data_IF_693681503929
#
_entry.id   IF_693681503929
#
_cell.length_a   1.000
_cell.length_b   1.000
_cell.length_c   1.000
_cell.angle_alpha   90.00
_cell.angle_beta   90.00
_cell.angle_gamma   90.00
#
_symmetry.space_group_name_H-M   'P 1'
#
loop_
_entity.id
_entity.type
_entity.pdbx_description
1 polymer ?
#
# COMPACT_ATOMS: atom_id res chain seq x y z
N UNK A 1 24.67 9.95 -4.75
CA UNK A 1 24.46 8.59 -4.44
C UNK A 1 22.55 8.58 -4.32
N UNK A 2 22.26 7.22 -5.42
CA UNK A 2 20.33 7.61 -5.98
C UNK A 2 20.12 6.95 -4.57
N UNK A 3 18.75 7.34 -4.40
CA UNK A 3 17.74 7.02 -3.30
C UNK A 3 16.90 6.04 -3.57
N UNK A 4 17.27 5.28 -4.85
CA UNK A 4 16.39 3.90 -4.94
C UNK A 4 17.79 2.66 -4.52
N UNK A 5 19.22 3.28 -4.28
CA UNK A 5 19.60 2.45 -3.79
C UNK A 5 19.93 2.14 -2.38
N UNK A 6 19.50 3.29 -1.90
CA UNK A 6 19.54 3.26 -0.38
C UNK A 6 17.88 3.00 0.11
N UNK A 7 16.91 2.57 -0.59
CA UNK A 7 15.85 1.79 -0.45
C UNK A 7 16.05 0.39 -0.40
N UNK A 8 16.55 -0.17 -1.44
CA UNK A 8 16.78 -1.83 -1.63
C UNK A 8 17.84 -1.77 -0.18
N UNK A 9 18.91 -1.11 0.43
CA UNK A 9 19.83 -1.59 1.65
C UNK A 9 18.99 -1.19 2.59
N UNK A 10 17.82 -0.62 3.07
CA UNK A 10 16.60 -0.34 4.02
C UNK A 10 16.03 -1.68 4.22
N UNK A 11 15.84 -2.24 2.85
CA UNK A 11 14.82 -3.20 2.80
C UNK A 11 15.48 -4.42 3.47
N UNK A 12 16.83 -4.80 2.71
CA UNK A 12 17.79 -5.83 3.30
C UNK A 12 17.95 -5.90 5.29
N UNK A 13 18.06 -4.64 5.26
CA UNK A 13 18.44 -4.49 7.18
C UNK A 13 16.75 -4.70 7.49
N UNK A 14 15.77 -4.19 7.08
CA UNK A 14 14.65 -4.37 7.92
C UNK A 14 13.87 -5.67 7.82
N UNK A 15 14.42 -6.57 6.46
CA UNK A 15 14.52 -8.03 6.84
C UNK A 15 15.28 -8.74 7.65
N UNK A 16 16.43 -8.40 7.68
CA UNK A 16 17.56 -9.06 8.78
C UNK A 16 16.76 -8.00 10.05
N UNK A 17 15.86 -7.73 10.85
CA UNK A 17 15.36 -7.29 12.13
C UNK A 17 15.86 -5.84 12.35
N UNK A 18 16.36 -4.90 11.53
CA UNK A 18 16.73 -3.99 11.92
C UNK A 18 15.22 -2.94 11.91
N UNK A 19 14.92 -2.69 13.00
CA UNK A 19 13.67 -1.63 13.42
C UNK A 19 13.77 -0.24 12.58
N UNK A 20 14.96 0.25 12.93
CA UNK A 20 15.13 1.63 12.33
C UNK A 20 15.12 1.88 10.72
N UNK A 21 15.69 0.65 10.40
CA UNK A 21 15.46 0.72 8.92
C UNK A 21 13.79 0.59 8.66
N UNK A 22 13.09 -0.09 9.07
CA UNK A 22 12.14 -0.36 9.02
C UNK A 22 10.48 0.73 8.99
N UNK A 23 11.30 1.10 10.01
CA UNK A 23 10.90 2.88 10.23
C UNK A 23 10.96 3.72 9.58
N UNK A 24 12.36 3.75 8.65
CA UNK A 24 12.62 4.38 7.84
C UNK A 24 12.20 4.55 6.27
N UNK A 25 11.20 3.34 6.27
CA UNK A 25 10.54 2.47 4.84
C UNK A 25 9.25 3.21 4.94
N UNK A 26 8.57 3.31 6.44
CA UNK A 26 7.25 3.78 6.86
C UNK A 26 7.18 5.18 6.36
N UNK A 27 8.55 5.71 6.73
CA UNK A 27 8.67 7.22 6.57
C UNK A 27 8.28 8.29 5.47
N UNK A 28 9.27 6.71 4.59
CA UNK A 28 9.28 7.25 2.94
C UNK A 28 8.35 7.06 2.26
N UNK A 29 7.04 5.86 2.82
CA UNK A 29 6.06 5.96 2.77
C UNK A 29 4.83 6.41 2.77
N UNK A 30 5.19 7.37 3.99
CA UNK A 30 3.85 7.78 4.56
C UNK A 30 2.91 8.92 4.33
N UNK A 31 3.60 9.78 3.07
CA UNK A 31 3.08 10.63 2.38
C UNK A 31 2.06 10.27 1.44
N UNK A 32 2.69 9.16 0.67
CA UNK A 32 1.83 7.97 -0.55
C UNK A 32 0.78 7.68 0.12
N UNK A 33 0.43 6.72 1.35
CA UNK A 33 -0.21 6.23 2.09
C UNK A 33 -1.00 7.61 2.68
N UNK A 34 -0.99 8.49 3.01
CA UNK A 34 -1.66 9.37 3.54
C UNK A 34 -2.61 9.70 2.58
N UNK A 35 -2.19 9.88 1.33
CA UNK A 35 -3.24 10.77 0.31
C UNK A 35 -3.79 9.45 -0.33
N UNK A 36 -3.53 8.05 -0.25
CA UNK A 36 -4.88 7.07 -0.47
C UNK A 36 -5.46 7.32 0.23
N UNK A 37 -5.43 7.16 1.84
CA UNK A 37 -5.87 7.07 3.22
C UNK A 37 -7.06 7.88 2.86
N UNK A 38 -6.35 9.06 2.75
CA UNK A 38 -7.56 10.46 2.46
C UNK A 38 -8.29 10.81 1.43
N UNK A 39 -8.02 9.77 0.56
CA UNK A 39 -8.96 10.21 -0.56
C UNK A 39 -10.27 8.73 -0.67
N UNK A 40 -10.73 7.94 0.26
CA UNK A 40 -11.16 7.05 0.39
C UNK A 40 -12.29 7.30 1.32
N UNK A 41 -13.51 7.36 1.49
CA UNK A 41 -14.11 7.39 2.40
C UNK A 41 -15.14 6.01 2.53
N UNK A 42 -14.77 5.74 3.76
CA UNK A 42 -15.38 3.85 4.43
C UNK A 42 -16.48 4.37 5.78
N UNK A 43 -18.01 4.13 5.65
CA UNK A 43 -18.25 4.98 6.79
C UNK A 43 -17.97 4.08 7.88
N UNK A 44 -17.77 4.99 8.93
CA UNK A 44 -17.17 4.06 10.42
C UNK A 44 -15.71 4.31 10.33
N UNK A 45 -14.68 4.56 8.78
CA UNK A 45 -13.55 4.16 9.41
C UNK A 45 -13.00 5.59 9.60
N UNK A 46 -11.65 6.32 9.93
CA UNK A 46 -11.03 7.35 10.12
C UNK A 46 -9.78 6.81 9.49
N UNK A 47 -9.28 8.09 8.89
CA UNK A 47 -7.75 8.07 7.64
C UNK A 47 -6.99 7.61 8.52
N UNK A 48 -7.10 7.16 9.94
CA UNK A 48 -5.72 6.68 10.61
C UNK A 48 -6.00 4.97 10.16
N UNK A 49 -7.22 4.84 10.55
CA UNK A 49 -7.84 2.93 10.05
C UNK A 49 -6.93 2.58 8.77
N UNK A 50 -7.65 3.24 7.44
CA UNK A 50 -6.97 3.25 6.47
C UNK A 50 -5.28 3.31 6.24
N UNK A 51 -5.00 3.91 6.97
CA UNK A 51 -3.07 4.46 7.42
C UNK A 51 -2.85 3.13 8.40
N UNK A 52 -3.40 2.41 9.13
CA UNK A 52 -2.93 1.47 9.70
C UNK A 52 -3.04 0.24 8.60
N UNK A 53 -3.87 -0.39 7.86
CA UNK A 53 -4.51 -1.02 7.05
C UNK A 53 -3.04 -0.77 5.83
N UNK A 54 -2.51 0.18 5.17
CA UNK A 54 -1.73 0.70 4.74
C UNK A 54 -0.19 0.04 5.09
N UNK A 55 -0.26 0.54 6.33
CA UNK A 55 1.10 0.00 7.22
C UNK A 55 1.42 -1.24 7.42
N UNK A 56 0.80 -2.27 7.77
CA UNK A 56 0.57 -3.32 7.62
C UNK A 56 0.92 -3.88 6.37
N UNK A 57 0.32 -3.79 4.97
CA UNK A 57 0.65 -3.81 3.91
C UNK A 57 2.04 -3.85 3.29
N UNK A 58 2.50 -2.51 3.55
CA UNK A 58 3.70 -2.59 3.60
C UNK A 58 4.43 -2.68 4.19
N UNK A 59 4.27 -3.02 5.24
CA UNK A 59 5.51 -3.88 6.66
C UNK A 59 5.43 -5.58 5.45
N UNK A 60 4.31 -6.27 5.57
CA UNK A 60 4.32 -7.50 4.86
C UNK A 60 4.69 -7.31 3.50
N UNK A 61 5.00 -6.33 2.82
CA UNK A 61 5.79 -6.00 1.47
C UNK A 61 7.13 -6.33 1.74
N UNK A 62 7.63 -5.06 2.94
CA UNK A 62 9.11 -5.29 2.89
C UNK A 62 9.54 -6.72 3.19
N UNK A 63 9.03 -7.55 4.24
CA UNK A 63 9.55 -9.19 4.75
C UNK A 63 8.80 -9.99 3.49
N UNK A 64 8.50 -9.81 2.64
CA UNK A 64 8.09 -10.66 1.22
C UNK A 64 8.96 -10.31 0.11
N UNK A 65 9.16 -9.31 0.03
CA UNK A 65 9.92 -8.95 -1.26
C UNK A 65 11.36 -9.23 -1.44
N UNK A 66 11.61 -10.21 -2.67
CA UNK A 66 12.90 -10.61 -2.76
C UNK A 66 13.64 -9.79 -4.03
N UNK A 67 15.11 -9.94 -3.39
CA UNK A 67 15.60 -8.44 -3.30
C UNK A 67 16.76 -9.12 -4.98
N UNK A 68 16.74 -10.24 -5.33
CA UNK A 68 17.03 -10.67 -6.51
C UNK A 68 16.08 -10.43 -7.58
N UNK A 69 14.75 -9.78 -7.39
CA UNK A 69 14.10 -9.62 -8.84
C UNK A 69 14.11 -8.47 -9.26
N UNK A 70 14.21 -8.67 -10.41
CA UNK A 70 14.69 -6.81 -11.16
C UNK A 70 13.48 -6.03 -10.92
N UNK A 71 12.23 -5.82 -10.22
CA UNK A 71 11.35 -5.02 -10.24
C UNK A 71 11.66 -3.71 -8.68
N UNK A 72 11.51 -2.43 -9.15
CA UNK A 72 11.97 -2.08 -7.92
C UNK A 72 11.18 -2.17 -6.82
N UNK A 73 11.33 -2.28 -5.35
CA UNK A 73 10.45 -2.39 -4.58
C UNK A 73 9.49 -1.82 -4.10
N UNK A 74 9.89 -0.18 -4.44
CA UNK A 74 8.63 0.76 -4.88
C UNK A 74 7.59 0.04 -5.69
N UNK A 75 7.88 -0.11 -6.91
CA UNK A 75 6.34 -0.51 -7.69
C UNK A 75 5.83 -2.07 -6.89
N UNK A 76 6.78 -2.92 -6.21
CA UNK A 76 6.15 -4.03 -5.91
C UNK A 76 5.22 -3.39 -4.16
N UNK A 77 6.01 -2.76 -3.56
CA UNK A 77 4.99 -1.79 -2.05
C UNK A 77 3.59 -1.13 -2.63
N UNK A 78 3.89 -0.12 -3.89
CA UNK A 78 2.50 0.69 -3.49
C UNK A 78 1.82 -0.35 -4.62
N UNK A 79 1.82 -1.18 -5.15
CA UNK A 79 1.09 -2.31 -5.65
C UNK A 79 0.70 -2.98 -4.46
N UNK A 80 1.07 -3.66 -3.26
CA UNK A 80 0.60 -4.35 -2.15
C UNK A 80 -0.29 -3.15 -1.26
N UNK A 81 -0.08 -2.11 -1.42
CA UNK A 81 -0.98 -1.01 -0.04
C UNK A 81 -2.17 -0.58 -1.34
N UNK A 82 -2.29 -0.32 -2.64
CA UNK A 82 -3.52 -0.41 -3.21
C UNK A 82 -4.22 -1.59 -3.16
N UNK A 83 -3.62 -2.66 -3.63
CA UNK A 83 -4.46 -4.02 -2.91
C UNK A 83 -5.26 -4.03 -1.23
N UNK A 84 -4.51 -3.79 -0.49
CA UNK A 84 -4.89 -4.15 0.70
C UNK A 84 -5.93 -3.30 0.96
N UNK A 85 -6.02 -1.51 0.47
CA UNK A 85 -7.12 -1.00 0.30
C UNK A 85 -8.03 -1.27 0.33
N UNK A 86 -8.31 -1.69 -1.36
CA UNK A 86 -9.04 -2.26 -2.22
C UNK A 86 -10.03 -3.26 -2.05
N UNK A 87 -9.03 -4.40 -1.39
CA UNK A 87 -9.72 -5.54 -0.05
C UNK A 87 -10.22 -5.26 0.34
N UNK A 88 -9.97 -4.17 1.06
CA UNK A 88 -10.78 -3.70 2.68
C UNK A 88 -12.38 -2.88 2.37
N UNK A 89 -12.15 -2.46 1.10
CA UNK A 89 -13.74 -1.88 0.77
C UNK A 89 -14.47 -2.87 0.42
N UNK A 90 -13.87 -3.76 -0.15
CA UNK A 90 -14.53 -4.74 -0.97
C UNK A 90 -15.19 -5.39 -0.10
N UNK A 91 -14.50 -6.31 0.95
CA UNK A 91 -14.71 -6.39 2.51
C UNK A 91 -15.92 -5.39 2.64
N UNK A 92 -15.80 -4.49 3.10
CA UNK A 92 -16.77 -3.35 3.58
C UNK A 92 -18.01 -3.41 2.84
N UNK A 93 -17.87 -3.80 1.41
CA UNK A 93 -19.20 -3.66 0.31
C UNK A 93 -19.78 -4.86 0.38
N UNK A 94 -18.84 -6.35 0.98
CA UNK A 94 -19.60 -7.49 0.45
C UNK A 94 -20.49 -7.67 2.04
N UNK A 95 -20.02 -7.15 2.89
CA UNK A 95 -20.77 -6.89 4.28
C UNK A 95 -21.46 -6.01 4.00
N UNK A 96 -21.83 -5.08 3.91
CA UNK A 96 -22.91 -4.38 3.03
C UNK A 96 -23.74 -4.99 2.47
N UNK A 97 -23.42 -5.68 1.12
CA UNK A 97 -24.28 -6.26 -0.01
C UNK A 97 -24.91 -7.52 0.53
N UNK A 98 -24.49 -8.05 1.74
CA UNK A 98 -25.98 -8.47 2.54
C UNK A 98 -27.05 -8.33 2.53
N UNK A 99 -26.88 -6.86 2.56
CA UNK A 99 -27.84 -5.69 2.39
C UNK A 99 -28.05 -5.69 0.81
N UNK A 100 -28.17 -6.02 -0.40
CA UNK A 100 -28.10 -5.59 -1.68
C UNK A 100 -27.39 -4.47 -2.08
N UNK A 101 -26.36 -4.18 -3.04
CA UNK A 101 -26.29 -2.46 -3.32
C UNK A 101 -25.32 -3.21 -4.60
N UNK A 102 -26.25 -3.57 -6.14
CA UNK A 102 -25.55 -3.41 -7.24
C UNK A 102 -24.49 -2.08 -7.58
N UNK A 103 -23.36 -1.77 -7.77
CA UNK A 103 -22.71 -0.62 -8.37
C UNK A 103 -21.88 -1.25 -9.44
N UNK A 104 -23.04 -0.89 -10.80
CA UNK A 104 -22.82 -0.71 -12.49
C UNK A 104 -21.21 -0.96 -12.00
N UNK A 105 -20.99 -1.34 -13.23
CA UNK A 105 -19.29 -1.66 -13.60
C UNK A 105 -18.61 -0.20 -14.37
N UNK A 106 -19.82 0.92 -14.57
CA UNK A 106 -19.18 1.31 -15.64
C UNK A 106 -18.96 3.45 -15.08
N UNK A 107 -17.32 2.96 -14.50
CA UNK A 107 -16.64 3.98 -15.04
C UNK A 107 -15.72 3.85 -15.27
N UNK A 108 -15.18 3.99 -16.42
CA UNK A 108 -14.40 4.00 -17.71
C UNK A 108 -12.61 3.75 -17.29
N UNK A 109 -11.94 2.74 -18.17
CA UNK A 109 -10.54 2.67 -18.09
C UNK A 109 -10.24 3.66 -18.56
N UNK A 110 -9.08 4.15 -17.56
CA UNK A 110 -7.86 5.07 -18.31
C UNK A 110 -6.66 5.28 -17.86
N UNK A 111 -6.36 4.10 -18.58
CA UNK A 111 -4.66 3.89 -18.64
C UNK A 111 -4.22 5.27 -18.75
N UNK A 112 -2.43 5.54 -17.78
CA UNK A 112 -2.44 6.96 -17.51
C UNK A 112 -1.42 6.33 -16.37
N UNK A 113 0.40 6.17 -17.42
CA UNK A 113 1.47 5.94 -16.68
C UNK A 113 1.86 7.05 -15.45
N UNK A 114 2.40 6.70 -14.61
CA UNK A 114 3.48 6.73 -13.45
C UNK A 114 4.20 6.17 -13.40
N UNK A 115 5.42 6.99 -14.31
CA UNK A 115 7.01 6.52 -13.60
C UNK A 115 7.03 7.00 -12.48
N UNK A 116 7.72 7.13 -11.71
CA UNK A 116 8.88 7.97 -10.56
C UNK A 116 9.94 6.18 -10.36
#
# INVERSE_FOLDING_TARGET
MSIISQLLDLVKKAQNGDEKSLQAIIKIFQGFMYKIASSIYINGYEVEDLFQIESIALIKAVFKYNCEYKNAFTTYATTAIKNAVNNELRSFLNKRNGEKFEFSLNSTSKEGSYYF
#
